data_IF_677205249523
#
_entry.id   IF_677205249523
#
_cell.length_a   1.000
_cell.length_b   1.000
_cell.length_c   1.000
_cell.angle_alpha   90.00
_cell.angle_beta   90.00
_cell.angle_gamma   90.00
#
_symmetry.space_group_name_H-M   'P 1'
#
loop_
_entity.id
_entity.type
_entity.pdbx_description
1 polymer ?
#
# COMPACT_ATOMS: atom_id res chain seq x y z
N UNK A 1 17.85 -1.85 1.26
CA UNK A 1 16.56 -2.37 2.07
C UNK A 1 16.05 -1.13 2.67
N UNK A 2 14.84 -0.89 2.86
CA UNK A 2 13.42 0.28 3.49
C UNK A 2 12.94 -0.86 4.02
N UNK A 3 12.06 -0.41 5.34
CA UNK A 3 11.03 -0.63 5.89
C UNK A 3 10.08 -0.11 5.54
N UNK A 4 8.85 -0.72 5.09
CA UNK A 4 7.77 -0.42 4.51
C UNK A 4 6.37 -0.51 5.79
N UNK A 5 5.51 0.84 5.76
CA UNK A 5 4.38 0.54 5.69
C UNK A 5 3.22 0.70 4.93
N UNK A 6 2.67 -0.40 4.70
CA UNK A 6 1.45 -0.26 3.38
C UNK A 6 0.09 -0.26 4.12
N UNK A 7 -0.66 0.91 4.13
CA UNK A 7 -1.88 1.09 4.43
C UNK A 7 -2.77 1.10 3.34
N UNK A 8 -4.39 0.63 3.48
CA UNK A 8 -4.93 0.80 2.23
C UNK A 8 -6.75 0.53 3.32
N UNK A 9 -7.63 0.96 1.89
CA UNK A 9 -8.86 0.15 2.14
C UNK A 9 -9.51 0.31 0.55
N UNK A 10 -10.16 -0.98 0.32
CA UNK A 10 -10.49 -1.35 -0.85
C UNK A 10 -12.54 -0.64 -0.58
N UNK A 11 -12.91 -0.17 -1.94
CA UNK A 11 -14.31 0.10 -1.90
C UNK A 11 -15.19 -1.15 -1.68
N UNK A 12 -16.32 -1.27 -0.84
CA UNK A 12 -17.32 -2.32 -0.56
C UNK A 12 -17.59 -1.95 -1.74
N UNK A 13 -18.10 -3.29 -2.92
CA UNK A 13 -18.81 -3.55 -3.74
C UNK A 13 -18.59 -4.72 -4.07
N UNK A 14 -19.46 -5.28 -5.13
CA UNK A 14 -19.37 -6.84 -5.75
C UNK A 14 -17.91 -7.51 -6.00
N UNK A 15 -16.81 -6.45 -6.60
CA UNK A 15 -15.59 -6.97 -6.88
C UNK A 15 -14.51 -6.55 -5.96
N UNK A 16 -14.85 -6.10 -4.79
CA UNK A 16 -13.79 -5.77 -3.88
C UNK A 16 -13.03 -7.16 -4.02
N UNK A 17 -13.53 -8.18 -3.20
CA UNK A 17 -12.78 -9.43 -2.64
C UNK A 17 -11.33 -9.75 -3.60
N UNK A 18 -11.95 -9.61 -5.25
CA UNK A 18 -11.09 -10.16 -6.13
C UNK A 18 -9.83 -9.27 -6.13
N UNK A 19 -10.70 -7.90 -5.72
CA UNK A 19 -9.50 -6.98 -5.97
C UNK A 19 -8.36 -6.67 -4.80
N UNK A 20 -9.16 -7.08 -3.28
CA UNK A 20 -8.33 -7.15 -2.39
C UNK A 20 -7.31 -8.52 -2.40
N UNK A 21 -7.70 -9.68 -3.03
CA UNK A 21 -7.16 -11.08 -3.05
C UNK A 21 -5.95 -10.62 -4.21
N UNK A 22 -6.38 -10.03 -5.00
CA UNK A 22 -5.33 -10.04 -6.14
C UNK A 22 -4.06 -8.92 -5.76
N UNK A 23 -4.32 -8.04 -4.53
CA UNK A 23 -3.50 -7.13 -4.14
C UNK A 23 -2.70 -7.79 -2.71
N UNK A 24 -3.28 -8.66 -2.12
CA UNK A 24 -2.60 -9.12 -1.35
C UNK A 24 -1.41 -10.31 -2.13
N UNK A 25 -1.93 -11.15 -2.99
CA UNK A 25 -1.26 -12.00 -3.53
C UNK A 25 0.26 -10.92 -4.12
N UNK A 26 -0.32 -10.42 -4.67
CA UNK A 26 0.84 -8.86 -5.32
C UNK A 26 2.40 -8.81 -4.09
N UNK A 27 1.22 -8.39 -2.71
CA UNK A 27 2.43 -8.51 -1.09
C UNK A 27 3.12 -9.48 -1.47
N UNK A 28 2.49 -11.05 -1.16
CA UNK A 28 2.92 -12.03 -0.74
C UNK A 28 4.02 -12.08 -1.57
N UNK A 29 4.06 -11.97 -3.33
CA UNK A 29 5.18 -12.38 -4.37
C UNK A 29 6.20 -11.32 -3.83
N UNK A 30 5.96 -10.46 -3.35
CA UNK A 30 6.96 -9.03 -3.26
C UNK A 30 7.87 -9.21 -1.86
N UNK A 31 7.23 -9.76 -1.36
CA UNK A 31 8.11 -10.40 0.40
C UNK A 31 8.71 -11.59 0.52
N UNK A 32 8.04 -12.22 -0.64
CA UNK A 32 8.25 -14.09 -0.21
C UNK A 32 7.78 -14.26 1.36
N UNK A 33 6.86 -14.02 1.24
CA UNK A 33 5.74 -14.12 2.34
C UNK A 33 6.31 -13.79 3.69
N UNK A 34 7.53 -12.98 3.85
CA UNK A 34 8.14 -12.43 5.14
C UNK A 34 7.56 -10.77 5.19
N UNK A 35 6.12 -10.94 5.85
CA UNK A 35 5.49 -9.98 6.23
C UNK A 35 4.89 -10.04 7.97
N UNK A 36 4.73 -8.88 8.36
CA UNK A 36 3.54 -8.76 9.48
C UNK A 36 2.38 -8.39 8.65
N UNK A 37 1.09 -8.76 8.68
CA UNK A 37 -0.10 -8.46 8.27
C UNK A 37 -1.60 -8.99 8.73
N UNK A 38 -1.71 -8.72 10.73
CA UNK A 38 -2.09 -9.65 11.18
C UNK A 38 -3.69 -8.73 11.58
N UNK A 39 -3.55 -7.40 10.73
CA UNK A 39 -4.43 -6.52 11.29
C UNK A 39 -5.30 -6.30 9.17
N UNK A 40 -6.63 -6.62 9.06
CA UNK A 40 -6.83 -6.28 7.85
C UNK A 40 -6.51 -5.97 6.21
N UNK A 41 -5.97 -4.40 6.87
CA UNK A 41 -5.68 -2.75 5.87
C UNK A 41 -4.39 -2.45 6.67
N UNK A 42 -3.31 -3.44 7.05
CA UNK A 42 -1.86 -2.72 6.98
C UNK A 42 -0.93 -4.21 6.99
N UNK A 43 -0.24 -3.70 6.40
CA UNK A 43 1.35 -4.72 5.80
C UNK A 43 2.41 -4.24 7.01
N UNK A 44 2.96 -4.52 7.57
CA UNK A 44 4.64 -4.51 7.64
C UNK A 44 5.63 -5.10 7.10
N UNK A 45 6.64 -4.54 6.25
CA UNK A 45 7.75 -5.76 5.95
C UNK A 45 8.95 -4.60 5.57
N UNK A 46 10.46 -5.08 4.99
CA UNK A 46 11.26 -5.01 4.27
C UNK A 46 11.33 -4.90 3.02
N UNK A 47 11.67 -4.26 2.12
CA UNK A 47 12.21 -4.52 0.95
C UNK A 47 13.24 -3.83 0.06
N UNK A 48 14.19 -3.92 -0.84
CA UNK A 48 14.86 -3.14 -1.79
C UNK A 48 14.60 -2.55 -3.01
N UNK A 49 13.59 -1.64 -2.37
CA UNK A 49 12.57 -0.44 -3.35
C UNK A 49 12.69 0.58 -2.86
N UNK A 50 11.81 1.42 -3.76
CA UNK A 50 11.08 3.15 -2.99
C UNK A 50 10.03 2.78 -2.90
N UNK A 51 9.20 3.95 -1.94
CA UNK A 51 8.05 4.24 -1.71
C UNK A 51 6.83 4.05 -3.11
N UNK A 52 7.49 4.78 -4.06
CA UNK A 52 7.38 4.60 -5.35
C UNK A 52 6.75 3.63 -5.95
N UNK A 53 8.36 3.20 -6.31
CA UNK A 53 8.11 1.77 -7.05
C UNK A 53 7.44 0.15 -6.30
N UNK A 54 7.17 0.72 -5.30
CA UNK A 54 6.72 -0.06 -4.67
C UNK A 54 4.89 0.38 -4.60
N UNK A 55 4.33 1.51 -4.49
CA UNK A 55 3.20 1.88 -4.91
C UNK A 55 2.76 1.46 -6.36
N UNK A 56 3.78 1.44 -7.36
CA UNK A 56 3.89 1.36 -8.70
C UNK A 56 2.98 0.18 -8.94
N UNK A 57 4.04 -0.80 -8.37
CA UNK A 57 4.17 -2.00 -8.76
C UNK A 57 2.67 -3.12 -8.00
N UNK A 58 2.66 -2.13 -7.07
CA UNK A 58 0.69 -2.65 -6.31
C UNK A 58 -0.28 -1.90 -7.13
N UNK A 59 0.18 -0.79 -8.10
CA UNK A 59 -0.75 -0.32 -8.62
C UNK A 59 -0.89 -1.01 -9.88
N UNK A 60 -0.15 -1.19 -10.68
CA UNK A 60 -0.07 -2.03 -11.98
C UNK A 60 -0.09 -3.74 -12.27
N UNK A 61 -0.07 -4.00 -11.00
CA UNK A 61 0.65 -5.53 -10.96
C UNK A 61 -0.28 -6.21 -10.51
N UNK A 62 -1.75 -5.61 -9.59
CA UNK A 62 -3.05 -5.97 -9.19
C UNK A 62 -4.09 -5.60 -9.73
N UNK A 63 -5.41 -5.94 -9.35
CA UNK A 63 -6.77 -5.60 -9.81
C UNK A 63 -6.61 -4.09 -8.94
N UNK A 64 -6.14 -2.95 -8.17
CA UNK A 64 -6.53 -2.28 -7.49
C UNK A 64 -6.66 -1.00 -8.69
N UNK A 65 -8.08 -0.46 -8.28
CA UNK A 65 -9.14 0.41 -8.74
C UNK A 65 -8.47 2.01 -8.27
N UNK A 66 -7.77 2.79 -8.73
CA UNK A 66 -7.25 4.22 -8.21
C UNK A 66 -9.01 4.66 -8.07
N UNK A 67 -9.85 4.36 -9.05
CA UNK A 67 -11.05 5.46 -8.95
C UNK A 67 -11.95 5.27 -7.70
N UNK A 68 -11.58 3.93 -6.75
CA UNK A 68 -12.38 3.21 -5.67
C UNK A 68 -11.61 3.17 -4.51
N UNK A 69 -10.70 2.42 -5.07
CA UNK A 69 -9.12 2.35 -3.72
C UNK A 69 -8.86 3.19 -3.60
N UNK A 70 -7.97 3.20 -2.34
CA UNK A 70 -6.75 3.91 -1.65
C UNK A 70 -5.57 3.00 -0.73
N UNK A 71 -4.25 3.50 -1.26
CA UNK A 71 -3.37 3.00 -0.56
C UNK A 71 -2.60 4.02 -0.27
N UNK A 72 -1.33 3.37 0.79
CA UNK A 72 -0.60 4.45 1.08
C UNK A 72 0.05 4.03 1.39
N UNK A 73 1.91 3.84 1.19
CA UNK A 73 2.88 3.15 1.01
C UNK A 73 3.64 4.33 1.77
N UNK A 74 4.20 3.84 3.19
CA UNK A 74 5.35 4.66 3.39
C UNK A 74 6.65 3.99 3.97
N UNK A 75 7.64 5.19 3.49
CA UNK A 75 8.95 4.51 3.74
C UNK A 75 9.45 4.74 5.09
N UNK A 76 9.46 4.01 6.18
CA UNK A 76 9.80 4.49 7.23
C UNK A 76 11.30 4.53 7.26
N UNK A 77 12.54 4.23 6.88
CA UNK A 77 13.90 4.65 6.32
C UNK A 77 13.90 5.57 6.29
N UNK A 78 13.57 5.99 4.82
CA UNK A 78 13.88 7.10 4.14
C UNK A 78 13.16 7.91 4.45
N UNK A 79 12.02 8.27 4.93
CA UNK A 79 11.09 9.29 5.75
C UNK A 79 10.08 9.73 3.81
N UNK A 80 9.81 8.63 3.05
CA UNK A 80 9.54 8.90 2.22
C UNK A 80 8.01 8.25 2.05
N UNK A 81 6.93 9.05 0.97
CA UNK A 81 5.70 8.46 0.84
C UNK A 81 5.25 8.14 -0.47
N UNK A 82 4.71 7.43 -0.91
CA UNK A 82 3.44 7.26 -2.34
C UNK A 82 2.23 6.95 -1.78
N UNK A 83 1.34 7.32 -2.55
CA UNK A 83 0.04 7.07 -2.53
C UNK A 83 -0.88 6.83 -4.07
N UNK A 84 -1.72 5.77 -3.98
CA UNK A 84 -2.63 5.60 -4.74
C UNK A 84 -3.97 5.79 -4.89
N UNK A 85 -5.08 6.64 -5.34
CA UNK A 85 -6.38 6.60 -4.74
C UNK A 85 -6.55 8.39 -4.68
N UNK A 86 -7.74 8.41 -4.50
CA UNK A 86 -8.06 9.69 -3.98
C UNK A 86 -9.02 9.63 -2.83
N UNK A 87 -7.56 10.33 -1.86
CA UNK A 87 -7.33 11.06 -0.71
C UNK A 87 -8.04 12.42 -0.41
N UNK A 88 -8.88 11.86 0.83
CA UNK A 88 -9.67 12.98 1.13
C UNK A 88 -8.74 14.43 1.91
N UNK A 89 -7.57 13.90 2.70
CA UNK A 89 -7.21 14.71 3.90
C UNK A 89 -5.91 14.35 3.68
N UNK A 90 -5.09 14.49 2.20
CA UNK A 90 -3.42 14.59 2.38
C UNK A 90 -2.48 15.41 3.15
N UNK A 91 -2.93 16.49 3.02
CA UNK A 91 -2.09 17.52 4.23
C UNK A 91 -2.31 17.25 5.48
N UNK A 92 -3.32 16.40 5.58
CA UNK A 92 -3.31 15.89 7.14
C UNK A 92 -2.18 14.81 7.16
N UNK A 93 -2.36 14.27 6.45
CA UNK A 93 -1.01 12.69 6.51
C UNK A 93 0.31 13.28 6.51
N UNK A 94 0.75 14.57 5.37
CA UNK A 94 1.91 14.92 5.62
C UNK A 94 2.52 16.02 6.66
N UNK A 95 1.30 16.38 7.86
CA UNK A 95 1.75 16.77 9.01
C UNK A 95 1.85 16.25 9.97
N UNK A 96 0.99 14.56 9.67
CA UNK A 96 1.28 14.23 10.92
C UNK A 96 2.75 13.05 10.86
N UNK A 97 2.98 12.77 9.46
CA UNK A 97 4.29 11.63 9.17
C UNK A 97 5.35 12.73 9.41
N UNK A 98 5.29 14.38 9.17
CA UNK A 98 6.10 15.03 9.12
C UNK A 98 7.51 14.53 7.80
N UNK A 99 6.89 14.49 7.02
CA UNK A 99 7.82 13.83 5.63
C UNK A 99 6.99 13.80 4.69
#
# INVERSE_FOLDING_TARGET
MASFIVTFKFKSDDTRSERYDSFVKKINELTGYSHWDETTSFYCFELDMTAEALCSALYLYSEFNATKDIMVVIDVTNRQKATKGSLQWPTLLDSYLGF
#
